data_IF_537593283219
#
_entry.id   IF_537593283219
#
_cell.length_a   1.000
_cell.length_b   1.000
_cell.length_c   1.000
_cell.angle_alpha   90.00
_cell.angle_beta   90.00
_cell.angle_gamma   90.00
#
_symmetry.space_group_name_H-M   'P 1'
#
loop_
_entity.id
_entity.type
_entity.pdbx_description
1 polymer ?
#
# COMPACT_ATOMS: atom_id res chain seq x y z
N UNK A 1 -54.65 -18.76 -22.91
CA UNK A 1 -54.04 -19.14 -23.12
C UNK A 1 -52.88 -18.36 -24.08
N UNK A 2 -51.16 -17.67 -23.02
CA UNK A 2 -50.36 -18.75 -22.92
C UNK A 2 -49.21 -17.96 -22.15
N UNK A 3 -49.34 -18.37 -21.13
CA UNK A 3 -47.80 -17.80 -19.89
C UNK A 3 -47.05 -19.30 -20.67
N UNK A 4 -45.56 -18.32 -20.56
CA UNK A 4 -44.42 -18.76 -20.57
C UNK A 4 -43.73 -18.21 -21.85
N UNK A 5 -42.50 -17.34 -20.95
CA UNK A 5 -41.02 -17.44 -21.50
C UNK A 5 -40.08 -16.49 -20.60
N UNK A 6 -40.69 -16.44 -18.71
CA UNK A 6 -39.60 -15.75 -18.14
C UNK A 6 -38.42 -16.43 -17.17
N UNK A 7 -38.49 -17.50 -17.12
CA UNK A 7 -37.44 -18.62 -16.36
C UNK A 7 -36.63 -18.78 -16.03
N UNK A 8 -36.05 -18.67 -17.81
CA UNK A 8 -34.64 -19.11 -18.43
C UNK A 8 -33.68 -17.85 -18.20
N UNK A 9 -33.86 -17.02 -18.24
CA UNK A 9 -32.88 -15.78 -18.42
C UNK A 9 -32.08 -15.23 -16.60
N UNK A 10 -33.07 -15.91 -15.72
CA UNK A 10 -32.82 -15.44 -14.57
C UNK A 10 -31.37 -15.78 -14.67
N UNK A 11 -31.57 -17.21 -14.62
CA UNK A 11 -30.62 -17.82 -13.87
C UNK A 11 -29.05 -17.92 -14.76
N UNK A 12 -29.14 -17.99 -15.28
CA UNK A 12 -27.89 -17.64 -16.69
C UNK A 12 -27.19 -16.11 -16.55
N UNK A 13 -27.52 -15.20 -15.92
CA UNK A 13 -27.49 -14.03 -15.60
C UNK A 13 -26.68 -13.99 -14.46
N UNK A 14 -27.15 -14.92 -13.17
CA UNK A 14 -26.64 -15.16 -12.07
C UNK A 14 -25.80 -15.44 -11.62
N UNK A 15 -25.13 -16.42 -12.61
CA UNK A 15 -23.96 -16.88 -12.90
C UNK A 15 -22.54 -16.35 -12.92
N UNK A 16 -23.05 -15.24 -14.11
CA UNK A 16 -22.05 -14.55 -14.67
C UNK A 16 -21.36 -13.15 -13.29
N UNK A 17 -22.57 -12.97 -12.88
CA UNK A 17 -21.63 -11.88 -11.59
C UNK A 17 -21.17 -12.58 -10.40
N UNK A 18 -21.39 -13.84 -10.22
CA UNK A 18 -20.60 -14.57 -9.35
C UNK A 18 -19.21 -14.69 -9.55
N UNK A 19 -19.11 -14.79 -10.47
CA UNK A 19 -17.23 -15.00 -11.07
C UNK A 19 -16.65 -13.37 -10.85
N UNK A 20 -16.93 -12.84 -10.93
CA UNK A 20 -16.36 -11.12 -10.51
C UNK A 20 -15.83 -11.14 -8.78
N UNK A 21 -16.85 -11.68 -8.43
CA UNK A 21 -16.72 -11.10 -6.55
C UNK A 21 -15.26 -12.22 -6.43
N UNK A 22 -15.12 -13.50 -7.09
CA UNK A 22 -14.20 -14.21 -6.48
C UNK A 22 -12.88 -13.63 -6.39
N UNK A 23 -12.75 -12.91 -7.17
CA UNK A 23 -11.20 -12.38 -8.07
C UNK A 23 -10.73 -10.83 -6.77
N UNK A 24 -11.61 -10.23 -6.42
CA UNK A 24 -11.60 -9.10 -5.27
C UNK A 24 -11.13 -9.27 -4.01
N UNK A 25 -11.09 -10.76 -3.46
CA UNK A 25 -10.74 -10.78 -2.58
C UNK A 25 -9.30 -11.39 -2.09
N UNK A 26 -8.39 -10.90 -3.11
CA UNK A 26 -7.27 -11.44 -3.12
C UNK A 26 -6.34 -10.46 -2.27
N UNK A 27 -6.66 -9.94 -1.27
CA UNK A 27 -5.81 -9.09 -0.62
C UNK A 27 -4.56 -10.04 -0.13
N UNK A 28 -3.61 -10.03 -1.12
CA UNK A 28 -2.39 -10.28 -0.65
C UNK A 28 -1.91 -9.57 0.40
N UNK A 29 -1.88 -10.66 1.86
CA UNK A 29 -1.34 -10.22 3.18
C UNK A 29 -0.12 -10.03 2.73
N UNK A 30 0.39 -8.55 2.96
CA UNK A 30 2.05 -8.42 2.52
C UNK A 30 2.26 -9.03 4.47
N UNK A 31 3.23 -9.67 3.41
CA UNK A 31 3.92 -10.67 4.61
C UNK A 31 4.90 -8.90 5.53
N UNK A 32 4.49 -9.32 6.65
CA UNK A 32 5.04 -8.16 7.62
C UNK A 32 6.70 -8.17 7.14
N UNK A 33 7.18 -6.96 7.01
CA UNK A 33 8.64 -6.93 6.45
C UNK A 33 9.47 -7.25 8.04
N UNK A 34 9.92 -7.82 8.20
CA UNK A 34 11.08 -8.34 9.07
C UNK A 34 11.63 -7.02 10.12
N UNK A 35 11.93 -6.83 11.41
CA UNK A 35 12.25 -5.66 11.67
C UNK A 35 13.83 -5.67 11.22
N UNK A 36 14.39 -4.60 11.15
CA UNK A 36 16.10 -4.41 10.56
C UNK A 36 16.80 -5.30 12.60
N UNK A 37 17.95 -5.91 11.61
CA UNK A 37 19.03 -6.64 13.33
C UNK A 37 19.71 -5.88 13.41
N UNK A 38 20.46 -5.63 13.85
CA UNK A 38 22.06 -5.53 14.69
C UNK A 38 23.24 -5.78 13.95
N UNK A 39 23.66 -5.11 13.09
CA UNK A 39 24.76 -5.14 12.49
C UNK A 39 24.40 -5.64 11.12
N UNK A 40 23.44 -5.87 10.65
CA UNK A 40 22.89 -6.13 9.11
C UNK A 40 23.14 -4.62 8.32
N UNK A 41 23.29 -4.49 7.24
CA UNK A 41 23.36 -2.99 6.22
C UNK A 41 21.61 -2.30 6.36
N UNK A 42 21.65 -1.27 7.26
CA UNK A 42 20.17 -1.08 6.92
C UNK A 42 19.56 -0.85 5.87
N UNK A 43 19.17 -0.66 5.48
CA UNK A 43 17.78 -1.37 4.08
C UNK A 43 17.75 0.08 3.54
N UNK A 44 18.28 0.37 2.34
CA UNK A 44 17.86 1.76 1.53
C UNK A 44 16.52 2.31 1.78
N UNK A 45 16.04 3.69 1.41
CA UNK A 45 14.80 3.74 1.44
C UNK A 45 15.13 5.45 0.69
N UNK A 46 14.18 5.99 0.40
CA UNK A 46 13.71 7.02 -0.12
C UNK A 46 12.53 7.72 0.21
N UNK A 47 12.63 8.44 0.90
CA UNK A 47 10.77 9.64 1.20
C UNK A 47 11.00 11.05 0.65
N UNK A 48 9.47 11.60 0.63
CA UNK A 48 10.16 13.24 0.34
C UNK A 48 10.32 13.92 1.92
N UNK A 49 11.11 14.91 1.11
CA UNK A 49 11.74 15.91 2.60
C UNK A 49 10.72 16.79 2.57
N UNK A 50 10.46 17.19 4.14
CA UNK A 50 9.74 18.71 4.57
C UNK A 50 10.67 19.33 4.97
N UNK A 51 10.05 20.82 5.01
CA UNK A 51 10.94 21.73 6.49
C UNK A 51 9.52 22.55 6.79
N UNK A 52 9.83 23.66 7.05
CA UNK A 52 8.86 24.57 7.99
C UNK A 52 8.69 25.28 6.85
N UNK A 53 9.07 24.98 5.50
CA UNK A 53 8.86 26.10 4.31
C UNK A 53 7.98 25.28 3.17
N UNK A 54 7.68 23.92 3.57
CA UNK A 54 7.03 23.06 2.32
C UNK A 54 7.93 21.81 2.11
N UNK A 55 7.87 21.39 1.09
CA UNK A 55 8.60 20.03 0.37
C UNK A 55 9.81 20.38 -0.65
N UNK A 56 11.37 19.35 0.25
CA UNK A 56 11.77 19.88 -0.84
C UNK A 56 11.89 19.25 -2.12
N UNK A 57 12.47 20.21 -2.58
CA UNK A 57 12.77 19.82 -4.44
C UNK A 57 13.04 18.26 -4.57
N UNK A 58 14.06 18.16 -3.68
CA UNK A 58 14.76 16.44 -3.95
C UNK A 58 14.18 16.00 -2.52
N UNK A 59 14.03 14.67 -2.87
CA UNK A 59 13.67 13.79 -2.52
C UNK A 59 15.19 13.31 -1.49
N UNK A 60 15.01 12.82 -0.01
CA UNK A 60 15.85 11.98 0.91
C UNK A 60 16.18 10.61 0.63
N UNK A 61 17.36 10.40 0.14
CA UNK A 61 17.87 8.92 0.71
C UNK A 61 18.46 8.19 1.75
N UNK A 62 18.17 7.53 2.03
CA UNK A 62 19.29 6.67 3.31
C UNK A 62 21.19 6.86 2.59
N UNK A 63 21.29 6.31 1.42
CA UNK A 63 22.59 6.56 1.57
C UNK A 63 23.32 7.73 0.75
N UNK A 64 22.41 9.17 1.07
CA UNK A 64 23.12 9.84 0.80
C UNK A 64 23.99 10.66 2.58
N UNK A 65 23.73 9.95 3.23
CA UNK A 65 24.35 9.89 4.61
C UNK A 65 24.94 8.75 5.05
N UNK A 66 26.17 8.21 3.89
CA UNK A 66 26.69 6.95 4.14
C UNK A 66 28.20 8.06 4.47
N UNK A 67 29.00 7.25 5.55
CA UNK A 67 30.36 8.15 6.47
C UNK A 67 29.47 8.83 7.67
N UNK A 68 27.99 8.60 8.05
CA UNK A 68 27.90 9.39 8.98
C UNK A 68 26.82 8.72 9.93
N UNK A 69 26.80 8.86 11.30
CA UNK A 69 26.00 8.51 12.26
C UNK A 69 24.86 8.52 12.14
N UNK A 70 23.73 8.08 11.86
CA UNK A 70 22.55 8.57 11.78
C UNK A 70 21.51 8.12 12.65
N UNK A 71 20.11 8.73 13.11
CA UNK A 71 19.29 8.52 13.87
C UNK A 71 18.16 8.30 13.23
N UNK A 72 17.13 7.19 13.07
CA UNK A 72 16.09 7.46 12.08
C UNK A 72 14.70 6.69 13.32
N UNK A 73 13.70 8.18 13.43
CA UNK A 73 12.71 7.90 14.63
C UNK A 73 11.66 8.23 13.35
N UNK A 74 10.88 6.96 13.63
CA UNK A 74 9.39 6.90 12.98
C UNK A 74 8.23 7.53 14.38
N UNK A 75 7.32 8.31 13.48
CA UNK A 75 6.34 9.11 14.65
C UNK A 75 5.08 8.94 14.03
N UNK A 76 4.57 8.13 14.54
CA UNK A 76 3.23 7.15 14.20
C UNK A 76 2.13 8.60 13.61
N UNK A 77 2.04 9.83 14.42
CA UNK A 77 1.55 11.33 14.07
C UNK A 77 2.26 12.50 14.00
N UNK A 78 2.81 12.78 12.71
CA UNK A 78 3.56 13.85 12.94
C UNK A 78 2.96 15.26 13.33
N UNK A 79 3.35 15.92 14.39
CA UNK A 79 3.08 17.06 14.88
C UNK A 79 3.13 18.18 14.06
N UNK A 80 2.94 18.11 13.01
CA UNK A 80 3.57 19.13 12.01
C UNK A 80 2.48 19.97 11.72
N UNK A 81 2.09 21.46 11.91
CA UNK A 81 1.06 22.06 10.59
C UNK A 81 1.55 22.04 9.43
N UNK A 82 0.44 21.55 8.74
CA UNK A 82 0.02 21.26 7.72
C UNK A 82 -0.36 22.73 6.78
#
# INVERSE_FOLDING_TARGET
MKGATIRGVGLTLALACAATVARAQQTAAQAAAAAPQVGQMAPDFTIPGATRYGLLAKPVSLHDFRGQTVVIAFFIKARTKG
#
